data_IF_411617399427
#
_entry.id   IF_411617399427
#
_cell.length_a   1.000
_cell.length_b   1.000
_cell.length_c   1.000
_cell.angle_alpha   90.00
_cell.angle_beta   90.00
_cell.angle_gamma   90.00
#
_symmetry.space_group_name_H-M   'P 1'
#
loop_
_entity.id
_entity.type
_entity.pdbx_description
1 polymer ?
#
# COMPACT_ATOMS: atom_id res chain seq x y z
N UNK A 1 -12.61 -1.73 -1.65
CA UNK A 1 -11.35 -1.29 -0.98
C UNK A 1 -11.79 -1.44 0.57
N UNK A 2 -11.56 -1.91 1.37
CA UNK A 2 -11.78 -2.57 2.70
C UNK A 2 -11.15 -1.51 4.10
N UNK A 3 -11.85 -0.73 4.46
CA UNK A 3 -11.65 0.25 5.58
C UNK A 3 -11.72 -0.44 7.57
N UNK A 4 -10.89 -0.52 7.68
CA UNK A 4 -10.25 -0.12 9.48
C UNK A 4 -10.16 1.40 9.30
N UNK A 5 -10.60 1.96 10.51
CA UNK A 5 -10.40 3.42 10.76
C UNK A 5 -9.15 4.39 10.43
N UNK A 6 -8.11 3.05 10.31
CA UNK A 6 -7.12 4.13 10.12
C UNK A 6 -5.69 3.15 8.85
N UNK A 7 -6.43 2.46 8.15
CA UNK A 7 -6.13 1.54 7.44
C UNK A 7 -6.60 1.43 6.40
N UNK A 8 -5.79 1.09 5.28
CA UNK A 8 -6.00 0.92 3.34
C UNK A 8 -5.24 -0.03 2.89
N UNK A 9 -6.25 -0.60 2.30
CA UNK A 9 -5.66 -2.00 1.29
C UNK A 9 -5.61 -1.36 -0.31
N UNK A 10 -4.23 -1.39 -1.04
CA UNK A 10 -4.52 -1.29 -2.21
C UNK A 10 -4.09 -2.77 -2.96
N UNK A 11 -4.56 -2.99 -4.01
CA UNK A 11 -4.56 -4.31 -4.57
C UNK A 11 -4.36 -4.27 -5.88
N UNK A 12 -3.54 -4.91 -6.40
CA UNK A 12 -3.39 -5.15 -8.33
C UNK A 12 -3.55 -6.54 -8.70
N UNK A 13 -3.75 -7.14 -9.71
CA UNK A 13 -3.65 -8.32 -10.18
C UNK A 13 -5.49 -8.42 -11.02
N UNK A 14 -5.79 -9.78 -10.88
CA UNK A 14 -7.03 -9.97 -11.34
C UNK A 14 -7.85 -9.58 -10.27
N UNK A 15 -9.19 -8.75 -11.17
CA UNK A 15 -10.17 -8.16 -10.32
C UNK A 15 -11.22 -8.66 -9.67
N UNK A 16 -11.16 -9.86 -10.04
CA UNK A 16 -12.29 -10.92 -9.37
C UNK A 16 -12.07 -11.47 -8.19
N UNK A 17 -10.68 -12.00 -7.82
CA UNK A 17 -9.93 -12.08 -6.66
C UNK A 17 -10.05 -10.95 -5.60
N UNK A 18 -9.68 -9.85 -5.96
CA UNK A 18 -9.54 -8.88 -5.48
C UNK A 18 -10.46 -8.32 -4.68
N UNK A 19 -11.49 -8.21 -6.04
CA UNK A 19 -12.77 -8.03 -4.94
C UNK A 19 -13.29 -9.10 -3.80
N UNK A 20 -13.32 -10.39 -4.11
CA UNK A 20 -13.63 -11.72 -3.39
C UNK A 20 -12.76 -11.53 -1.92
N UNK A 21 -11.38 -10.80 -2.10
CA UNK A 21 -10.28 -10.49 -0.76
C UNK A 21 -10.99 -9.56 -0.20
N UNK A 22 -11.62 -8.52 -0.42
CA UNK A 22 -11.99 -7.24 -0.25
C UNK A 22 -12.91 -7.36 0.73
N UNK A 23 -14.19 -8.05 0.29
CA UNK A 23 -15.60 -8.56 0.74
C UNK A 23 -15.52 -9.48 2.11
N UNK A 24 -13.90 -10.39 2.07
CA UNK A 24 -13.92 -11.50 3.09
C UNK A 24 -13.26 -11.07 4.34
N UNK A 25 -12.34 -9.69 4.02
CA UNK A 25 -11.31 -9.13 4.89
C UNK A 25 -12.32 -7.82 5.20
N UNK A 26 -13.25 -7.10 4.78
CA UNK A 26 -14.43 -6.33 5.73
C UNK A 26 -15.37 -7.56 6.28
N UNK A 27 -15.89 -8.66 5.93
CA UNK A 27 -16.60 -9.32 6.75
C UNK A 27 -15.88 -9.58 8.35
N UNK A 28 -14.59 -10.17 8.01
CA UNK A 28 -13.98 -10.32 9.20
C UNK A 28 -13.79 -8.83 9.77
N UNK A 29 -13.65 -7.89 9.78
CA UNK A 29 -12.97 -6.73 10.27
C UNK A 29 -14.42 -6.26 11.20
N UNK A 30 -15.67 -6.75 10.62
CA UNK A 30 -16.95 -5.91 11.19
C UNK A 30 -17.47 -7.56 12.63
N UNK A 31 -16.91 -8.46 12.12
CA UNK A 31 -17.10 -9.93 12.81
C UNK A 31 -16.11 -9.60 13.87
N UNK A 32 -14.73 -9.14 13.83
CA UNK A 32 -14.16 -8.34 14.88
C UNK A 32 -14.59 -7.32 15.98
N UNK A 33 -15.17 -6.49 15.04
CA UNK A 33 -15.21 -5.53 15.89
C UNK A 33 -16.42 -5.69 16.47
N UNK A 34 -17.87 -6.60 16.20
CA UNK A 34 -18.57 -7.21 17.00
C UNK A 34 -18.08 -7.91 18.21
N UNK A 35 -17.25 -9.06 18.10
CA UNK A 35 -17.19 -9.91 19.15
C UNK A 35 -15.97 -9.15 20.35
N UNK A 36 -14.97 -8.00 19.47
CA UNK A 36 -14.42 -7.52 20.50
C UNK A 36 -14.75 -5.89 21.30
N UNK A 37 -15.83 -5.40 20.52
CA UNK A 37 -16.31 -3.80 20.85
C UNK A 37 -15.38 -3.52 20.00
N UNK A 38 -14.18 -3.70 19.24
CA UNK A 38 -13.08 -2.61 19.47
C UNK A 38 -12.62 -2.68 17.46
N UNK A 39 -12.50 -1.36 17.16
CA UNK A 39 -11.98 -1.63 15.92
C UNK A 39 -10.70 -2.48 15.74
N UNK A 40 -10.42 -3.04 14.40
CA UNK A 40 -8.69 -3.80 13.83
C UNK A 40 -7.96 -2.47 14.02
N UNK A 41 -6.63 -2.84 14.44
CA UNK A 41 -5.33 -1.66 14.07
C UNK A 41 -5.03 -2.13 12.73
N UNK A 42 -4.20 -1.77 12.01
CA UNK A 42 -3.09 -1.81 10.78
C UNK A 42 -2.53 -2.98 11.43
N UNK A 43 -1.88 -3.07 12.10
CA UNK A 43 -0.97 -4.18 12.25
C UNK A 43 -1.71 -5.58 12.34
N UNK A 44 -3.49 -5.60 13.04
CA UNK A 44 -3.84 -6.41 12.67
C UNK A 44 -4.68 -7.34 12.28
N UNK A 45 -5.08 -6.28 11.56
CA UNK A 45 -5.40 -6.25 9.66
C UNK A 45 -4.33 -6.90 8.77
N UNK A 46 -3.14 -6.11 8.86
CA UNK A 46 -1.83 -6.58 8.73
C UNK A 46 -1.30 -8.65 8.70
N UNK A 47 -2.12 -9.45 10.13
CA UNK A 47 -2.03 -10.45 10.29
C UNK A 47 -2.77 -11.02 9.60
N UNK A 48 -3.71 -10.69 9.51
CA UNK A 48 -5.66 -11.03 9.30
C UNK A 48 -5.46 -11.18 7.51
N UNK A 49 -4.83 -10.46 6.88
CA UNK A 49 -4.44 -10.78 5.31
C UNK A 49 -3.40 -11.76 5.09
N UNK A 50 -2.17 -11.73 6.09
CA UNK A 50 -1.29 -13.06 5.96
C UNK A 50 -1.82 -14.14 5.87
N UNK A 51 -2.51 -14.28 6.95
CA UNK A 51 -3.46 -15.55 7.08
C UNK A 51 -4.37 -16.23 6.04
N UNK A 52 -5.23 -15.27 5.69
CA UNK A 52 -5.90 -15.69 4.63
C UNK A 52 -5.36 -15.32 3.18
N UNK A 53 -4.66 -15.19 2.64
CA UNK A 53 -4.06 -15.59 1.39
C UNK A 53 -3.09 -16.79 1.77
N UNK A 54 -2.34 -16.90 3.25
CA UNK A 54 -2.10 -18.67 3.18
C UNK A 54 -3.03 -19.80 3.43
N UNK A 55 -4.32 -19.26 3.53
CA UNK A 55 -5.29 -20.07 3.80
C UNK A 55 -5.83 -20.64 2.34
N UNK A 56 -5.23 -20.21 1.25
CA UNK A 56 -5.61 -20.21 -0.29
C UNK A 56 -4.37 -20.65 -0.95
N UNK A 57 -3.30 -21.49 -0.15
CA UNK A 57 -2.36 -21.56 -0.53
C UNK A 57 -1.92 -22.55 -2.11
N UNK A 58 -2.99 -23.14 -2.05
CA UNK A 58 -2.96 -24.25 -2.96
C UNK A 58 -3.96 -23.68 -4.08
N UNK A 59 -4.62 -22.47 -4.43
CA UNK A 59 -5.82 -21.71 -4.82
C UNK A 59 -5.50 -20.65 -4.47
N UNK A 60 -3.98 -19.92 -4.75
CA UNK A 60 -4.22 -18.72 -4.54
C UNK A 60 -5.08 -17.52 -5.06
N UNK A 61 -4.79 -16.48 -4.12
CA UNK A 61 -5.96 -14.80 -5.10
C UNK A 61 -4.21 -14.52 -5.55
N UNK A 62 -4.68 -13.99 -7.19
CA UNK A 62 -3.69 -13.38 -7.56
C UNK A 62 -4.13 -12.25 -7.26
N UNK A 63 -3.59 -11.48 -6.09
CA UNK A 63 -3.85 -10.07 -5.78
C UNK A 63 -2.87 -9.55 -4.79
N UNK A 64 -1.51 -8.91 -5.48
CA UNK A 64 -0.72 -8.51 -4.59
C UNK A 64 -0.85 -7.14 -3.82
N UNK A 65 -0.76 -7.62 -2.52
CA UNK A 65 -1.39 -6.33 -1.83
C UNK A 65 -0.80 -5.38 -1.06
N UNK A 66 -0.72 -3.80 -1.04
CA UNK A 66 0.19 -3.07 0.01
C UNK A 66 -1.13 -2.64 1.23
N UNK A 67 -0.96 -2.98 2.26
CA UNK A 67 -1.57 -2.35 3.64
C UNK A 67 -0.76 -1.15 4.15
N UNK A 68 -1.42 -0.04 3.83
CA UNK A 68 -1.25 1.27 4.36
C UNK A 68 -2.22 1.66 6.06
N UNK A 69 -1.43 2.77 6.76
CA UNK A 69 -2.31 3.15 7.39
C UNK A 69 -1.29 3.49 9.03
N UNK A 70 -1.84 3.88 10.11
CA UNK A 70 -1.36 4.47 11.20
C UNK A 70 -1.41 3.12 12.16
N UNK A 71 -0.64 3.22 13.12
CA UNK A 71 -0.18 2.28 14.37
C UNK A 71 -0.79 2.86 15.30
N UNK A 72 -0.68 1.99 16.44
CA UNK A 72 -1.33 2.22 18.17
C UNK A 72 -1.13 3.68 18.78
N UNK A 73 0.47 4.08 17.79
CA UNK A 73 1.13 5.40 18.30
C UNK A 73 1.28 6.60 17.80
N UNK A 74 0.09 6.43 16.34
CA UNK A 74 -0.14 7.17 15.35
C UNK A 74 0.93 7.51 14.51
N UNK A 75 2.20 6.55 14.51
CA UNK A 75 2.92 6.24 13.27
C UNK A 75 2.41 5.77 12.03
N UNK A 76 3.06 5.99 10.94
CA UNK A 76 2.67 4.99 9.51
C UNK A 76 3.06 4.24 9.64
N UNK A 77 2.63 3.20 9.10
CA UNK A 77 3.00 1.50 8.59
C UNK A 77 2.59 1.54 7.48
N UNK A 78 3.71 0.81 6.76
CA UNK A 78 3.13 -0.14 5.03
C UNK A 78 3.57 -1.41 5.24
N UNK A 79 2.57 -1.94 5.42
CA UNK A 79 3.29 -3.66 4.88
C UNK A 79 2.87 -4.21 3.46
N UNK A 80 4.14 -4.87 2.78
CA UNK A 80 3.61 -5.66 1.62
C UNK A 80 3.53 -6.83 1.58
N UNK A 81 2.91 -7.41 0.88
CA UNK A 81 2.47 -8.66 0.53
C UNK A 81 2.88 -9.85 -0.78
N UNK A 82 3.67 -10.87 -0.67
CA UNK A 82 3.29 -12.07 -1.71
C UNK A 82 2.50 -12.49 -1.73
N UNK A 83 2.44 -12.89 -3.23
CA UNK A 83 1.17 -13.69 -3.60
C UNK A 83 -0.07 -14.77 -2.60
N UNK A 84 1.11 -15.70 -1.47
CA UNK A 84 0.80 -16.08 -0.57
C UNK A 84 0.70 -16.30 0.87
N UNK A 85 0.69 -14.98 1.38
CA UNK A 85 0.48 -14.32 2.45
C UNK A 85 2.37 -14.25 3.69
N UNK A 86 2.90 -14.06 2.89
CA UNK A 86 4.44 -13.43 3.36
C UNK A 86 3.96 -12.18 3.55
N UNK A 87 5.01 -11.60 4.77
CA UNK A 87 4.50 -9.76 4.39
C UNK A 87 5.76 -9.62 5.51
N UNK A 88 6.06 -8.17 5.50
CA UNK A 88 7.22 -7.29 6.31
C UNK A 88 6.58 -6.02 6.48
N UNK A 89 7.16 -5.36 7.30
CA UNK A 89 6.97 -3.75 7.39
C UNK A 89 7.70 -3.32 6.98
N UNK A 90 7.53 -1.98 6.09
CA UNK A 90 8.74 -1.16 4.99
C UNK A 90 8.22 0.32 5.07
N UNK A 91 9.25 0.69 4.73
CA UNK A 91 8.56 2.30 4.51
C UNK A 91 8.10 3.00 3.61
N UNK A 92 8.55 2.18 2.51
CA UNK A 92 7.24 2.28 1.39
C UNK A 92 7.68 0.65 0.35
N UNK A 93 6.51 1.16 -0.46
CA UNK A 93 6.56 -0.04 -1.11
C UNK A 93 5.18 0.16 -2.57
N UNK A 94 5.68 -0.35 -4.02
CA UNK A 94 4.71 -0.53 -4.51
C UNK A 94 4.11 -1.97 -5.13
N UNK A 95 3.15 -2.42 -5.77
CA UNK A 95 2.52 -3.57 -5.96
C UNK A 95 2.05 -2.85 -7.19
N UNK A 96 2.03 -3.89 -8.43
CA UNK A 96 1.70 -4.24 -9.98
C UNK A 96 2.41 -4.16 -10.84
N UNK A 97 1.84 -3.99 -12.01
CA UNK A 97 2.69 -4.02 -13.03
C UNK A 97 3.90 -2.60 -13.30
N UNK A 98 3.49 -1.18 -13.08
CA UNK A 98 4.23 0.11 -12.65
C UNK A 98 5.81 -0.20 -11.56
N UNK A 99 5.42 -1.10 -10.87
CA UNK A 99 6.40 -1.27 -9.55
C UNK A 99 7.62 -1.49 -9.57
N UNK A 100 8.40 -2.19 -10.96
CA UNK A 100 9.27 -2.05 -11.27
C UNK A 100 10.34 -0.74 -11.70
N UNK A 101 9.43 0.13 -11.72
CA UNK A 101 9.65 1.47 -12.49
C UNK A 101 9.79 2.24 -11.63
N UNK A 102 8.68 2.35 -10.67
CA UNK A 102 8.44 3.16 -8.92
C UNK A 102 9.75 2.72 -7.91
N UNK A 103 9.59 1.58 -7.66
CA UNK A 103 10.58 1.06 -6.32
C UNK A 103 12.16 1.81 -7.32
N UNK A 104 12.67 1.40 -7.94
CA UNK A 104 14.07 2.44 -7.99
C UNK A 104 13.89 3.64 -7.50
N UNK A 105 13.11 4.71 -8.48
CA UNK A 105 13.36 6.19 -7.66
C UNK A 105 12.40 6.54 -6.29
N UNK A 106 11.89 5.73 -5.86
CA UNK A 106 11.26 5.35 -4.18
C UNK A 106 12.40 5.58 -3.48
N UNK A 107 13.61 3.95 -4.13
CA UNK A 107 15.04 3.94 -3.78
C UNK A 107 15.78 5.16 -3.77
N UNK A 108 15.85 5.85 -4.44
CA UNK A 108 16.53 6.82 -4.82
C UNK A 108 16.03 8.23 -3.47
N UNK A 109 15.01 8.38 -3.77
CA UNK A 109 14.58 9.35 -3.00
C UNK A 109 14.48 8.96 -1.46
N UNK A 110 13.68 7.94 -1.10
CA UNK A 110 13.74 7.97 0.03
C UNK A 110 14.64 6.71 1.06
N UNK A 111 15.10 6.09 0.48
CA UNK A 111 16.30 5.21 0.59
C UNK A 111 17.82 5.91 0.06
N UNK A 112 18.57 6.31 1.40
CA UNK A 112 19.68 6.13 0.85
C UNK A 112 20.51 5.54 2.38
N UNK A 113 20.84 4.37 2.18
CA UNK A 113 22.34 4.21 2.04
C UNK A 113 22.51 3.36 0.57
N UNK A 114 22.63 3.83 -0.51
CA UNK A 114 23.77 2.94 -1.45
C UNK A 114 25.40 3.06 -1.19
N UNK A 115 25.57 1.86 -1.14
CA UNK A 115 27.34 2.10 -0.85
C UNK A 115 28.07 2.67 -2.10
N UNK A 116 27.04 3.09 -3.20
CA UNK A 116 27.80 4.29 -4.27
C UNK A 116 27.58 5.10 -3.81
N UNK A 117 26.99 5.41 -3.21
CA UNK A 117 26.18 7.19 -3.28
C UNK A 117 27.32 7.79 -2.05
N UNK A 118 28.47 8.60 -2.50
CA UNK A 118 29.29 9.77 -1.54
C UNK A 118 28.78 10.99 -1.42
N UNK A 119 28.53 11.37 -0.26
CA UNK A 119 28.43 10.98 1.06
C UNK A 119 27.17 10.12 1.37
N UNK A 120 27.70 9.44 2.68
CA UNK A 120 26.09 8.50 2.89
C UNK A 120 25.04 9.32 3.61
N UNK A 121 23.91 9.02 2.89
CA UNK A 121 22.56 9.78 3.62
C UNK A 121 21.68 8.66 4.44
N UNK A 122 21.52 9.41 5.68
CA UNK A 122 20.39 8.20 6.57
C UNK A 122 19.81 8.21 5.89
N UNK A 123 19.00 6.72 6.03
CA UNK A 123 18.04 5.74 5.79
C UNK A 123 16.84 6.45 5.97
N UNK A 124 15.94 7.27 6.35
CA UNK A 124 14.93 7.89 7.01
C UNK A 124 15.32 9.25 6.70
N UNK A 125 15.34 10.21 5.44
CA UNK A 125 14.72 11.74 5.88
C UNK A 125 12.99 11.53 6.06
N UNK A 126 12.51 12.51 6.91
CA UNK A 126 11.23 13.02 7.52
C UNK A 126 11.16 13.46 6.41
N UNK A 127 9.97 13.06 6.33
CA UNK A 127 8.91 13.53 4.45
C UNK A 127 8.00 14.42 4.56
N UNK A 128 7.46 15.58 4.21
CA UNK A 128 7.07 16.01 4.59
C UNK A 128 5.77 16.09 3.98
N UNK A 129 4.24 15.74 4.33
CA UNK A 129 2.89 15.23 3.56
C UNK A 129 2.96 16.10 2.12
N UNK A 130 3.20 17.27 1.86
CA UNK A 130 3.14 17.55 0.77
C UNK A 130 4.10 17.10 -0.30
N UNK A 131 5.47 16.87 0.09
CA UNK A 131 6.26 16.23 -0.58
C UNK A 131 6.44 15.20 -0.73
N UNK A 132 5.62 14.02 0.02
CA UNK A 132 5.20 13.17 0.05
C UNK A 132 4.43 12.73 -1.32
N UNK A 133 3.24 13.72 -1.80
CA UNK A 133 1.74 14.11 -2.41
C UNK A 133 2.77 14.15 -3.57
N UNK A 134 3.70 15.14 -3.81
CA UNK A 134 4.03 15.58 -5.20
C UNK A 134 5.22 14.15 -5.85
N UNK A 135 6.07 13.77 -5.11
CA UNK A 135 6.45 12.59 -5.20
C UNK A 135 6.12 11.01 -6.35
N UNK A 136 4.56 11.08 -5.18
CA UNK A 136 3.58 9.81 -5.57
C UNK A 136 3.40 10.18 -7.01
N UNK A 137 2.81 11.57 -7.38
CA UNK A 137 2.42 12.16 -8.47
C UNK A 137 3.51 11.86 -9.57
N UNK A 138 4.96 12.35 -9.29
CA UNK A 138 6.52 12.53 -10.59
C UNK A 138 6.08 10.64 -10.45
N UNK A 139 6.19 10.41 -9.64
CA UNK A 139 6.61 8.61 -9.73
C UNK A 139 5.58 7.97 -10.79
N UNK A 140 4.22 8.31 -10.55
CA UNK A 140 3.31 7.75 -11.76
C UNK A 140 2.88 8.61 -12.91
N UNK A 141 3.30 9.52 -13.18
CA UNK A 141 3.20 10.22 -14.37
C UNK A 141 4.32 9.53 -14.65
N UNK A 142 5.51 9.61 -14.53
CA UNK A 142 7.32 9.03 -15.17
C UNK A 142 6.36 7.56 -15.30
N UNK A 143 6.09 6.73 -14.35
CA UNK A 143 5.39 5.26 -14.65
C UNK A 143 4.23 4.70 -15.92
N UNK A 144 3.03 5.98 -16.21
CA UNK A 144 2.35 6.34 -17.09
C UNK A 144 3.03 6.27 -18.12
N UNK A 145 3.92 6.95 -18.90
CA UNK A 145 4.45 6.94 -19.94
C UNK A 145 5.34 5.75 -20.51
N UNK A 146 5.55 4.51 -19.66
CA UNK A 146 6.37 3.61 -19.84
C UNK A 146 6.30 2.20 -19.51
N UNK A 147 4.69 2.41 -18.79
CA UNK A 147 4.22 0.85 -18.48
C UNK A 147 2.59 1.15 -18.83
N UNK A 148 2.02 0.43 -19.76
CA UNK A 148 0.92 0.34 -20.98
C UNK A 148 -0.22 -0.22 -20.25
N UNK A 149 0.07 -0.60 -18.76
CA UNK A 149 -1.40 -1.05 -17.84
C UNK A 149 -1.16 0.09 -16.79
N UNK A 150 -1.02 1.50 -16.80
CA UNK A 150 -0.68 2.13 -15.63
C UNK A 150 -1.02 3.74 -16.45
N UNK A 151 -1.86 3.85 -16.13
CA UNK A 151 -2.70 5.66 -16.80
C UNK A 151 -4.46 5.77 -16.45
N UNK A 152 -5.16 6.37 -16.91
CA UNK A 152 -6.21 7.32 -17.10
C UNK A 152 -6.09 8.46 -15.72
N UNK A 153 -6.26 7.68 -14.41
CA UNK A 153 -6.51 8.20 -13.06
C UNK A 153 -5.73 7.47 -11.94
N UNK A 154 -5.07 8.54 -10.93
CA UNK A 154 -4.81 8.22 -9.84
C UNK A 154 -5.63 8.54 -8.82
N UNK A 155 -5.76 7.49 -7.84
CA UNK A 155 -6.24 7.78 -6.55
C UNK A 155 -5.65 8.06 -5.29
N UNK A 156 -5.47 8.85 -5.10
CA UNK A 156 -4.40 9.34 -3.69
C UNK A 156 -5.31 9.69 -2.61
N UNK A 157 -5.00 8.83 -1.42
CA UNK A 157 -5.48 8.64 -0.49
C UNK A 157 -4.46 8.98 0.97
N UNK A 158 -4.71 9.84 1.65
CA UNK A 158 -3.55 10.11 2.75
C UNK A 158 -4.14 10.06 3.73
N UNK A 159 -3.90 9.56 4.64
CA UNK A 159 -4.15 8.72 6.09
C UNK A 159 -3.65 9.86 7.16
N UNK A 160 -3.73 10.88 7.92
CA UNK A 160 -3.72 11.59 9.19
C UNK A 160 -4.43 10.89 10.11
N UNK A 161 -4.06 11.75 11.81
CA UNK A 161 -5.02 11.30 13.16
C UNK A 161 -5.81 12.03 12.63
N UNK A 162 -6.15 12.84 12.07
CA UNK A 162 -6.86 13.86 11.38
C UNK A 162 -8.31 12.74 10.85
N UNK A 163 -8.10 12.09 9.69
CA UNK A 163 -9.31 11.14 9.28
C UNK A 163 -8.28 11.06 7.92
N UNK A 164 -9.08 10.32 6.82
CA UNK A 164 -8.11 9.81 5.53
C UNK A 164 -9.07 11.14 4.39
N UNK A 165 -7.94 11.29 3.55
CA UNK A 165 -8.71 12.54 2.41
C UNK A 165 -8.39 11.69 1.06
N UNK A 166 -8.55 11.88 0.14
CA UNK A 166 -8.63 11.52 -1.19
C UNK A 166 -8.82 13.04 -1.74
N UNK A 167 -7.42 12.25 -3.36
CA UNK A 167 -7.51 13.43 -4.25
C UNK A 167 -7.38 12.14 -5.58
N UNK A 168 -8.11 13.36 -6.68
CA UNK A 168 -8.03 12.35 -7.82
C UNK A 168 -7.11 13.35 -8.92
N UNK A 169 -6.54 13.16 -9.47
CA UNK A 169 -5.48 13.27 -10.94
C UNK A 169 -5.45 12.55 -11.88
N UNK A 170 -6.04 12.88 -13.09
CA UNK A 170 -5.75 12.64 -14.45
C UNK A 170 -4.56 12.39 -14.99
N UNK A 171 -4.40 11.17 -15.52
CA UNK A 171 -3.17 10.47 -15.96
C UNK A 171 -3.71 10.65 -17.54
N UNK A 172 -2.23 10.67 -18.40
CA UNK A 172 -2.16 10.21 -19.67
C UNK A 172 -3.58 8.76 -20.22
N UNK A 173 -4.20 9.46 -21.19
CA UNK A 173 -5.29 8.50 -21.35
C UNK A 173 -5.04 7.98 -22.83
N UNK A 174 -4.08 7.62 -23.46
CA UNK A 174 -3.63 6.93 -24.51
C UNK A 174 -4.43 5.76 -25.43
#
# INVERSE_FOLDING_TARGET
>A
MCRADKCVLASSGFQGDIKALHKNLAARELLYQHQHNKRMSCPAMAQLLSNTLYYKRFFPYYAFNVLGGLDSEGKGCVFTYDAVGSYERTGYSAQGTGSTLIMPVLDNQLKSPSPLLLPARDAVTPLSESEAIDLVKDVFASATERDIYTGDKLEIVVINKVGTKREYIDLRKD
#
